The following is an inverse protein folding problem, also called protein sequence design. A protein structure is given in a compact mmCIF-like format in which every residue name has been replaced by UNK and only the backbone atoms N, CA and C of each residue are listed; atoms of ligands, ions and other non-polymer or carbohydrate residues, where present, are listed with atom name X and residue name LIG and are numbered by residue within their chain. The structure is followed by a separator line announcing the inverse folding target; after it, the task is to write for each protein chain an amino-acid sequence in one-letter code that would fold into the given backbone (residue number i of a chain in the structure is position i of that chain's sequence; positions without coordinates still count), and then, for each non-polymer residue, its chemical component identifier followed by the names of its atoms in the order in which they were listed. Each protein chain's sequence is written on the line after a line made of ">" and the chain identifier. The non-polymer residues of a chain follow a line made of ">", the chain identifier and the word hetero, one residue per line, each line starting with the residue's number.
data_IF_754856405790
#
_entry.id   IF_754856405790
#
_cell.length_a   1.000
_cell.length_b   1.000
_cell.length_c   1.000
_cell.angle_alpha   90.00
_cell.angle_beta   90.00
_cell.angle_gamma   90.00
#
_symmetry.space_group_name_H-M   'P 1'
#
loop_
_entity.id
_entity.type
_entity.pdbx_description
1 polymer ?
#
# COMPACT_ATOMS: atom_id res chain seq x y z
N UNK A 1 -8.66 6.57 19.75
CA UNK A 1 -8.92 7.12 18.20
C UNK A 1 -8.43 6.43 17.28
N UNK A 2 -9.20 5.55 16.33
CA UNK A 2 -8.54 5.00 14.77
C UNK A 2 -7.84 5.67 13.95
N UNK A 3 -6.73 6.03 13.97
CA UNK A 3 -5.66 6.82 12.75
C UNK A 3 -5.82 6.36 11.76
N UNK A 4 -6.70 6.42 10.74
CA UNK A 4 -6.83 6.27 9.45
C UNK A 4 -5.96 7.09 8.71
N UNK A 5 -5.14 6.99 7.32
CA UNK A 5 -4.64 7.22 6.33
C UNK A 5 -4.55 6.65 4.95
N UNK A 6 -4.97 7.27 4.02
CA UNK A 6 -5.28 6.94 2.55
C UNK A 6 -3.84 7.56 2.12
N UNK A 7 -3.17 6.95 1.23
CA UNK A 7 -2.24 7.11 0.02
C UNK A 7 -2.79 7.18 -1.45
N UNK A 8 -2.53 8.04 -2.07
CA UNK A 8 -2.48 7.81 -3.20
C UNK A 8 -1.80 7.43 -4.52
N UNK A 9 -1.40 6.81 -4.95
CA UNK A 9 -0.74 6.15 -5.75
C UNK A 9 0.25 5.04 -5.29
N UNK A 10 -0.46 3.82 -6.04
CA UNK A 10 0.92 2.39 -5.61
C UNK A 10 2.12 2.91 -6.22
N UNK A 11 2.78 3.79 -6.56
CA UNK A 11 3.92 3.71 -6.64
C UNK A 11 5.21 3.36 -5.81
N UNK A 12 6.36 4.07 -6.26
CA UNK A 12 7.87 3.57 -4.81
C UNK A 12 7.50 4.15 -3.86
N UNK A 13 6.77 5.25 -4.20
CA UNK A 13 7.09 6.25 -3.18
C UNK A 13 5.93 6.27 -2.63
N UNK A 14 4.80 6.30 -3.17
CA UNK A 14 3.43 6.35 -2.01
C UNK A 14 3.65 4.71 -1.31
N UNK A 15 4.28 3.48 -2.05
CA UNK A 15 4.37 2.23 -0.92
C UNK A 15 5.33 2.33 0.14
N UNK A 16 6.27 3.09 0.00
CA UNK A 16 7.66 3.53 0.99
C UNK A 16 6.62 4.05 1.92
N UNK A 17 5.97 5.42 2.03
CA UNK A 17 5.32 6.21 3.03
C UNK A 17 4.10 5.00 3.36
N UNK A 18 3.22 4.48 2.54
CA UNK A 18 2.11 3.66 3.88
C UNK A 18 2.91 2.91 4.53
N UNK A 19 4.31 2.33 4.10
CA UNK A 19 4.87 1.16 5.14
C UNK A 19 5.59 2.06 6.25
N UNK A 20 6.36 3.54 6.00
CA UNK A 20 6.49 4.00 7.35
C UNK A 20 4.97 4.51 7.80
N UNK A 21 3.94 5.09 7.45
CA UNK A 21 2.51 5.25 8.12
C UNK A 21 2.37 4.01 8.92
N UNK A 22 2.44 2.84 8.37
CA UNK A 22 2.19 1.55 8.95
C UNK A 22 2.83 1.18 10.17
N UNK A 23 4.40 1.22 10.06
CA UNK A 23 5.37 1.17 11.02
C UNK A 23 4.93 2.15 11.96
N UNK A 24 4.39 3.44 12.59
CA UNK A 24 4.11 4.49 13.34
C UNK A 24 2.38 3.79 13.73
N UNK A 25 2.19 2.33 13.76
CA UNK A 25 0.64 2.43 13.97
C UNK A 25 -0.82 2.67 12.94
N UNK A 26 -0.89 3.32 12.21
CA UNK A 26 -1.82 4.00 11.34
C UNK A 26 -2.36 2.62 10.54
N UNK A 27 -3.39 2.86 10.62
CA UNK A 27 -3.97 1.80 9.34
C UNK A 27 -4.10 2.47 8.27
N UNK A 28 -3.66 2.21 7.26
CA UNK A 28 -3.19 2.87 5.90
C UNK A 28 -3.92 2.06 4.47
N UNK A 29 -4.38 2.80 3.72
CA UNK A 29 -5.33 2.34 2.39
C UNK A 29 -4.49 3.17 1.67
N UNK A 30 -3.44 2.14 1.02
CA UNK A 30 -2.97 2.37 -0.62
C UNK A 30 -3.43 1.94 -1.76
N UNK A 31 -3.78 3.13 -2.33
CA UNK A 31 -5.02 3.46 -3.69
C UNK A 31 -3.60 3.12 -4.99
N UNK A 32 -3.96 2.72 -5.70
CA UNK A 32 -3.44 2.37 -7.20
C UNK A 32 -4.49 2.41 -8.17
N UNK A 33 -4.18 2.21 -9.09
CA UNK A 33 -4.76 1.52 -10.71
C UNK A 33 -4.44 0.47 -10.77
N UNK A 34 -5.42 -0.43 -11.26
CA UNK A 34 -5.59 -1.87 -11.51
C UNK A 34 -3.76 -1.97 -12.65
N UNK A 35 -3.30 -0.95 -13.60
CA UNK A 35 -2.44 -1.16 -14.39
C UNK A 35 -1.38 -0.54 -13.29
N UNK A 36 -0.77 -0.29 -12.36
CA UNK A 36 0.07 -0.52 -11.59
C UNK A 36 0.13 -1.76 -10.38
N UNK A 37 -0.70 -2.83 -11.34
CA UNK A 37 -0.07 -3.97 -10.25
C UNK A 37 -1.02 -4.27 -8.80
N UNK A 38 -1.72 -3.55 -8.77
CA UNK A 38 -2.32 -3.49 -7.42
C UNK A 38 -2.91 -4.82 -7.32
N UNK A 39 -3.62 -5.38 -7.93
CA UNK A 39 -3.52 -6.91 -7.50
C UNK A 39 -3.00 -8.08 -7.33
N UNK A 40 -1.80 -7.78 -7.82
CA UNK A 40 -0.48 -8.66 -7.48
C UNK A 40 0.08 -8.54 -6.26
N UNK A 41 0.13 -6.77 -5.76
CA UNK A 41 0.45 -6.12 -4.57
C UNK A 41 -0.51 -7.64 -3.83
N UNK A 42 -1.94 -7.10 -3.87
CA UNK A 42 -3.33 -7.50 -2.84
C UNK A 42 -2.38 -8.98 -2.34
N UNK A 43 -2.03 -9.97 -3.26
CA UNK A 43 -2.13 -11.06 -3.40
C UNK A 43 -0.72 -11.67 -2.98
N UNK A 44 0.41 -10.77 -3.63
CA UNK A 44 2.25 -10.93 -3.00
C UNK A 44 2.07 -10.47 -1.75
N UNK A 45 1.41 -9.44 -1.45
CA UNK A 45 1.94 -8.33 -0.15
C UNK A 45 3.05 -7.83 -0.43
N UNK A 46 3.57 -7.54 -1.99
CA UNK A 46 4.58 -7.15 -2.11
C UNK A 46 4.67 -5.87 -3.26
N UNK A 47 5.28 -4.93 -3.28
CA UNK A 47 5.50 -4.47 -4.72
C UNK A 47 6.28 -4.60 -5.61
N UNK A 48 6.73 -5.63 -6.26
CA UNK A 48 7.52 -6.40 -6.88
C UNK A 48 8.05 -5.42 -8.05
N UNK A 49 7.15 -4.47 -8.53
CA UNK A 49 7.37 -3.44 -9.46
C UNK A 49 7.50 -2.32 -9.06
N UNK A 50 7.76 -1.90 -8.10
CA UNK A 50 8.06 -0.38 -7.55
C UNK A 50 8.77 -0.61 -6.42
N UNK A 51 8.84 -1.70 -5.52
CA UNK A 51 9.76 -1.79 -4.22
C UNK A 51 9.86 -3.47 -4.03
N UNK A 52 10.71 -3.97 -5.02
CA UNK A 52 11.00 -5.61 -4.36
C UNK A 52 11.81 -6.10 -3.27
N UNK A 53 11.62 -7.30 -2.59
CA UNK A 53 12.29 -7.63 -1.56
C UNK A 53 11.24 -6.96 -0.27
N UNK A 54 10.51 -6.04 -0.46
CA UNK A 54 9.77 -5.28 0.58
C UNK A 54 8.33 -5.86 0.97
N UNK A 55 8.09 -6.85 1.87
CA UNK A 55 6.96 -7.35 2.33
C UNK A 55 5.63 -6.02 3.07
N UNK A 56 4.64 -5.85 2.31
CA UNK A 56 3.93 -5.07 3.03
C UNK A 56 3.29 -5.45 4.35
N UNK A 57 3.14 -4.44 5.40
CA UNK A 57 2.59 -4.62 6.55
C UNK A 57 0.90 -4.65 6.59
N UNK A 58 0.59 -5.86 7.81
CA UNK A 58 -0.29 -5.86 7.99
C UNK A 58 -1.70 -4.88 7.65
N UNK A 59 -1.16 -3.67 8.23
CA UNK A 59 -2.08 -2.97 8.49
C UNK A 59 -1.97 -1.81 7.71
N UNK A 60 -1.53 -2.15 5.89
CA UNK A 60 -1.62 -1.42 4.68
C UNK A 60 -2.93 -2.56 4.12
N UNK A 61 -4.04 -1.73 3.77
CA UNK A 61 -5.39 -2.32 2.68
C UNK A 61 -4.76 -1.80 1.38
N UNK A 62 -4.54 -2.66 0.07
CA UNK A 62 -4.15 -2.11 -0.97
C UNK A 62 -5.37 -2.38 -1.10
N UNK A 63 -5.58 -1.30 -2.52
CA UNK A 63 -7.28 -1.07 -3.41
C UNK A 63 -6.85 -0.83 -4.63
N UNK A 64 -7.54 -0.95 -5.32
CA UNK A 64 -7.74 -0.30 -6.84
C UNK A 64 -9.44 0.47 -6.87
N UNK A 65 -9.95 0.29 -5.99
CA UNK A 65 -11.66 0.89 -5.97
C UNK A 65 -11.59 2.05 -4.98
N UNK A 66 -12.49 3.30 -5.78
CA UNK A 66 -12.26 4.62 -5.43
C UNK A 66 -13.11 4.59 -3.97
N UNK A 67 -13.32 3.56 -3.68
CA UNK A 67 -14.44 3.56 -2.60
C UNK A 67 -14.44 2.70 -1.52
#
# INVERSE_FOLDING_TARGET
>A
MSRRVAVLGAGSWGTALAILLAGKGFSVRLWGRTEDGVLDIQKSRENRLFLPGVRLPDLIEVTDSET
#
